data_IF_549856087703
#
_entry.id   IF_549856087703
#
_cell.length_a   1.000
_cell.length_b   1.000
_cell.length_c   1.000
_cell.angle_alpha   90.00
_cell.angle_beta   90.00
_cell.angle_gamma   90.00
#
_symmetry.space_group_name_H-M   'P 1'
#
loop_
_entity.id
_entity.type
_entity.pdbx_description
1 polymer ?
#
# COMPACT_ATOMS: atom_id res chain seq x y z
N UNK A 1 -12.17 24.41 0.79
CA UNK A 1 -11.14 23.91 -0.17
C UNK A 1 -11.76 22.32 0.41
N UNK A 2 -11.56 21.61 -1.18
CA UNK A 2 -11.92 20.45 -1.09
C UNK A 2 -10.91 19.91 -0.51
N UNK A 3 -11.04 18.70 0.38
CA UNK A 3 -10.06 17.79 1.24
C UNK A 3 -9.14 16.89 0.20
N UNK A 4 -8.24 16.35 0.32
CA UNK A 4 -7.70 15.55 -0.49
C UNK A 4 -8.16 14.31 -0.87
N UNK A 5 -8.48 13.85 -0.05
CA UNK A 5 -9.37 12.60 0.06
C UNK A 5 -10.52 12.11 -0.79
N UNK A 6 -11.34 13.65 -1.53
CA UNK A 6 -12.10 13.81 -2.09
C UNK A 6 -11.68 14.06 -3.67
N UNK A 7 -10.28 14.27 -4.01
CA UNK A 7 -9.87 14.47 -5.27
C UNK A 7 -9.09 13.55 -5.83
N UNK A 8 -8.13 12.44 -5.12
CA UNK A 8 -7.68 11.76 -5.96
C UNK A 8 -8.25 10.61 -6.42
N UNK A 9 -8.94 10.49 -6.82
CA UNK A 9 -9.73 9.09 -7.51
C UNK A 9 -9.81 7.93 -7.23
N UNK A 10 -9.67 7.80 -5.28
CA UNK A 10 -9.36 6.77 -4.57
C UNK A 10 -10.42 7.25 -3.72
N UNK A 11 -11.44 5.87 -3.60
CA UNK A 11 -12.11 5.63 -2.03
C UNK A 11 -11.48 6.60 -1.37
N UNK A 12 -12.92 7.44 -0.42
CA UNK A 12 -11.81 8.25 0.82
C UNK A 12 -11.62 7.07 2.02
N UNK A 13 -12.40 6.15 2.13
CA UNK A 13 -12.08 4.96 3.21
C UNK A 13 -10.83 3.98 2.91
N UNK A 14 -10.33 3.79 1.30
CA UNK A 14 -9.02 3.44 1.31
C UNK A 14 -7.69 4.39 1.82
N UNK A 15 -7.88 5.70 1.37
CA UNK A 15 -7.43 6.85 1.34
C UNK A 15 -6.66 6.61 3.06
N UNK A 16 -8.07 6.84 4.40
CA UNK A 16 -7.98 6.98 5.56
C UNK A 16 -7.74 5.21 6.03
N UNK A 17 -7.83 4.25 5.67
CA UNK A 17 -6.76 2.84 5.50
C UNK A 17 -5.68 2.96 4.95
N UNK A 18 -5.60 3.48 4.31
CA UNK A 18 -3.72 3.62 3.98
C UNK A 18 -2.88 4.40 4.88
N UNK A 19 -3.16 5.77 4.63
CA UNK A 19 -2.81 6.77 5.64
C UNK A 19 -3.34 7.44 7.24
N UNK A 20 -4.05 6.49 7.12
CA UNK A 20 -4.26 6.64 9.22
C UNK A 20 -4.39 5.66 9.58
N UNK A 21 -5.00 4.51 9.19
CA UNK A 21 -4.82 2.94 9.97
C UNK A 21 -3.43 2.12 9.57
N UNK A 22 -3.35 2.16 8.85
CA UNK A 22 -1.79 0.93 8.51
C UNK A 22 -0.73 1.62 8.55
N UNK A 23 -1.17 3.09 8.83
CA UNK A 23 0.26 3.65 9.24
C UNK A 23 0.75 4.41 10.32
N UNK A 24 -0.45 3.31 11.48
CA UNK A 24 -0.35 3.59 12.62
C UNK A 24 0.87 3.45 13.68
N UNK A 25 1.64 2.96 12.83
CA UNK A 25 2.72 2.29 13.77
C UNK A 25 3.96 2.53 13.38
N UNK A 26 4.12 3.83 12.43
CA UNK A 26 5.01 4.24 11.39
C UNK A 26 5.81 5.15 12.13
N UNK A 27 7.14 5.19 12.60
CA UNK A 27 7.86 6.56 13.27
C UNK A 27 7.74 7.85 12.15
N UNK A 28 7.32 7.80 11.27
CA UNK A 28 7.93 9.13 10.33
C UNK A 28 6.42 9.27 9.54
N UNK A 29 6.11 10.30 9.25
CA UNK A 29 4.73 10.63 8.08
C UNK A 29 5.58 10.39 6.77
N UNK A 30 4.51 9.36 6.08
CA UNK A 30 4.98 8.60 5.06
C UNK A 30 4.22 8.96 3.85
N UNK A 31 3.33 9.74 4.29
CA UNK A 31 1.92 9.78 2.95
C UNK A 31 2.23 10.98 2.27
N UNK A 32 1.79 10.67 0.55
CA UNK A 32 2.48 11.23 0.02
C UNK A 32 1.37 11.05 -1.40
N UNK A 33 1.24 11.99 -2.26
CA UNK A 33 0.47 11.90 -3.58
C UNK A 33 1.11 11.91 -4.98
N UNK A 34 1.03 10.98 -5.48
CA UNK A 34 1.81 10.72 -6.45
C UNK A 34 0.98 10.66 -7.74
N UNK A 35 1.17 11.56 -8.62
CA UNK A 35 0.05 11.50 -9.75
C UNK A 35 -1.34 11.29 -9.53
N UNK A 36 -1.60 11.70 -8.17
CA UNK A 36 -3.32 12.38 -7.79
C UNK A 36 -3.26 10.67 -7.18
N UNK A 37 -2.59 9.73 -6.93
CA UNK A 37 -3.13 8.50 -6.27
C UNK A 37 -2.20 8.74 -4.80
N UNK A 38 -2.83 8.10 -3.63
CA UNK A 38 -2.29 8.00 -2.34
C UNK A 38 -1.34 6.81 -1.91
N UNK A 39 -0.31 7.53 -2.14
CA UNK A 39 0.97 6.64 -1.70
C UNK A 39 1.75 6.86 -0.19
N UNK A 40 2.69 5.61 -0.39
CA UNK A 40 3.61 5.19 0.83
C UNK A 40 4.89 5.49 0.53
N UNK A 41 5.51 6.52 0.96
CA UNK A 41 7.01 6.99 0.62
C UNK A 41 8.01 7.19 1.61
N UNK A 42 9.08 6.23 2.19
CA UNK A 42 10.29 6.78 2.46
C UNK A 42 10.83 8.26 2.74
N UNK A 43 10.67 9.11 3.62
CA UNK A 43 11.13 10.25 3.68
C UNK A 43 12.50 10.51 3.26
N UNK A 44 13.15 9.56 4.70
CA UNK A 44 14.73 10.04 3.97
C UNK A 44 15.34 9.25 1.99
N UNK A 45 14.51 8.00 2.50
CA UNK A 45 15.38 7.53 0.99
C UNK A 45 14.31 8.04 -0.20
N UNK A 46 13.18 8.18 0.15
CA UNK A 46 12.25 8.60 -1.44
C UNK A 46 11.86 7.26 -2.06
N UNK A 47 11.79 5.80 -1.48
CA UNK A 47 11.56 4.76 -2.17
C UNK A 47 9.83 4.07 -1.41
N UNK A 48 8.67 4.76 -2.42
CA UNK A 48 7.76 4.32 -2.46
C UNK A 48 7.75 2.53 -1.84
N UNK A 49 6.85 2.27 -0.76
CA UNK A 49 6.21 1.29 -0.39
C UNK A 49 4.91 1.10 0.28
N UNK A 50 4.38 1.93 -0.39
CA UNK A 50 2.76 1.34 -0.36
C UNK A 50 2.05 2.14 -1.52
N UNK A 51 0.76 1.64 -2.11
CA UNK A 51 -0.34 2.78 -2.74
C UNK A 51 -1.27 2.25 -2.65
N UNK A 52 -2.71 3.01 -2.93
CA UNK A 52 -3.51 2.80 -3.17
C UNK A 52 -4.38 3.40 -4.21
N UNK A 53 -5.00 2.49 -5.20
CA UNK A 53 -5.62 3.09 -6.38
C UNK A 53 -7.44 2.59 -6.52
N UNK A 54 -7.64 3.85 -7.39
CA UNK A 54 -8.90 3.07 -7.86
C UNK A 54 -9.95 2.81 -6.06
N UNK A 55 -10.95 2.01 -7.13
CA UNK A 55 -12.19 2.17 -5.46
C UNK A 55 -11.67 1.00 -4.94
N UNK A 56 -11.11 -0.17 -4.86
CA UNK A 56 -11.20 -1.10 -3.65
C UNK A 56 -9.80 -1.66 -3.81
N UNK A 57 -8.44 -1.18 -3.91
CA UNK A 57 -7.38 -1.46 -4.00
C UNK A 57 -6.28 -0.58 -3.27
N UNK A 58 -5.26 -1.33 -2.37
CA UNK A 58 -4.12 -0.83 -1.87
C UNK A 58 -3.15 -2.22 -2.16
N UNK A 59 -2.09 -1.54 -1.99
CA UNK A 59 -1.01 -2.38 -2.03
C UNK A 59 0.16 -2.06 -0.87
N UNK A 60 1.43 -3.04 -0.93
CA UNK A 60 2.36 -2.78 0.19
C UNK A 60 3.22 -3.73 -0.49
N UNK A 61 5.02 -2.96 -0.76
CA UNK A 61 5.95 -3.69 -0.89
C UNK A 61 6.74 -4.46 0.19
N UNK A 62 6.59 -5.61 0.25
CA UNK A 62 6.87 -6.45 1.68
C UNK A 62 8.10 -7.33 1.49
N UNK A 63 9.09 -7.48 2.57
CA UNK A 63 10.54 -8.48 2.39
C UNK A 63 9.75 -9.85 2.88
N UNK A 64 10.49 -10.72 2.14
CA UNK A 64 10.19 -12.33 1.57
C UNK A 64 9.34 -12.78 3.02
N UNK A 65 9.95 -12.51 4.37
CA UNK A 65 9.21 -12.90 5.17
C UNK A 65 7.81 -12.80 5.32
N UNK A 66 7.63 -11.17 5.89
CA UNK A 66 6.53 -10.97 5.71
C UNK A 66 5.41 -10.80 4.48
N UNK A 67 6.02 -10.88 3.35
CA UNK A 67 5.22 -11.53 2.36
C UNK A 67 4.43 -12.66 2.36
N UNK A 68 5.05 -13.90 2.71
CA UNK A 68 4.95 -15.28 2.88
C UNK A 68 3.96 -15.35 3.77
N UNK A 69 3.85 -14.62 4.86
CA UNK A 69 2.60 -14.60 6.03
C UNK A 69 1.78 -14.13 5.67
N UNK A 70 1.61 -13.02 4.54
CA UNK A 70 0.84 -12.39 4.26
C UNK A 70 0.18 -12.68 3.23
N UNK A 71 0.34 -13.53 2.30
CA UNK A 71 -0.04 -14.38 1.08
C UNK A 71 -0.66 -16.26 2.01
N UNK A 72 -0.30 -16.44 3.34
CA UNK A 72 -0.91 -17.01 4.23
C UNK A 72 -1.92 -16.83 5.01
N UNK A 73 -2.24 -15.29 5.24
CA UNK A 73 -3.15 -14.66 5.75
C UNK A 73 -4.18 -14.38 4.25
N UNK A 74 -4.11 -14.67 3.41
CA UNK A 74 -5.00 -14.33 2.06
C UNK A 74 -4.57 -13.27 1.46
N UNK A 75 -3.63 -12.35 1.83
CA UNK A 75 -3.18 -11.20 0.62
C UNK A 75 -2.49 -11.84 -0.70
N UNK A 76 -2.88 -11.16 -2.00
CA UNK A 76 -2.99 -11.64 -3.05
C UNK A 76 -2.22 -10.68 -4.13
N UNK A 77 -1.34 -11.09 -5.03
CA UNK A 77 -0.38 -10.75 -6.04
C UNK A 77 -1.72 -10.39 -7.31
N UNK A 78 -2.87 -10.85 -7.18
CA UNK A 78 -3.78 -10.98 -8.59
C UNK A 78 -5.06 -10.05 -7.80
N UNK A 79 -5.41 -8.80 -8.49
CA UNK A 79 -6.78 -8.45 -8.50
C UNK A 79 -7.51 -8.73 -9.51
N UNK A 80 -8.57 -9.53 -9.75
CA UNK A 80 -9.47 -9.78 -10.68
C UNK A 80 -10.52 -8.64 -10.84
N UNK A 81 -11.13 -8.14 -11.76
CA UNK A 81 -12.21 -7.17 -11.63
C UNK A 81 -13.35 -7.43 -12.64
N UNK A 82 -14.63 -8.08 -12.55
CA UNK A 82 -15.52 -8.62 -13.20
C UNK A 82 -15.62 -7.44 -14.39
N UNK A 83 -15.47 -6.12 -14.59
CA UNK A 83 -15.43 -5.29 -16.02
C UNK A 83 -14.23 -4.47 -16.60
N UNK A 84 -12.96 -4.85 -15.80
CA UNK A 84 -11.92 -4.46 -16.13
C UNK A 84 -10.60 -5.89 -16.22
N UNK A 85 -9.34 -5.44 -16.86
CA UNK A 85 -8.29 -6.45 -16.67
C UNK A 85 -7.75 -6.57 -15.61
N UNK A 86 -7.44 -7.57 -14.94
CA UNK A 86 -6.67 -7.95 -13.58
C UNK A 86 -5.69 -6.89 -13.60
N UNK A 87 -6.11 -6.30 -12.29
CA UNK A 87 -4.23 -5.86 -12.11
C UNK A 87 -3.35 -6.73 -11.40
N UNK A 88 -2.04 -7.14 -11.75
CA UNK A 88 -1.16 -7.74 -11.75
C UNK A 88 -0.15 -7.34 -11.45
N UNK A 89 0.63 -7.15 -9.67
CA UNK A 89 1.37 -6.60 -9.44
C UNK A 89 2.85 -7.46 -9.81
N UNK A 90 2.80 -8.11 -10.30
CA UNK A 90 3.86 -8.79 -11.26
C UNK A 90 4.55 -7.58 -12.20
N UNK A 91 4.05 -6.70 -12.75
CA UNK A 91 3.66 -5.37 -13.31
C UNK A 91 5.28 -4.56 -12.66
N UNK A 92 4.72 -4.55 -11.30
CA UNK A 92 6.10 -3.54 -10.29
C UNK A 92 6.81 -4.18 -9.47
N UNK A 93 7.05 -6.02 -9.47
CA UNK A 93 7.68 -6.38 -8.46
C UNK A 93 7.16 -7.48 -7.54
N UNK A 94 7.61 -8.41 -7.59
CA UNK A 94 7.74 -9.79 -6.66
C UNK A 94 7.18 -9.29 -5.14
N UNK A 95 7.56 -8.40 -4.56
CA UNK A 95 7.71 -7.68 -3.63
C UNK A 95 6.15 -6.88 -3.02
N UNK A 96 5.15 -7.22 -3.83
CA UNK A 96 4.29 -6.12 -4.07
C UNK A 96 2.87 -7.44 -3.53
N UNK A 97 2.16 -6.81 -2.52
CA UNK A 97 0.97 -7.56 -2.42
C UNK A 97 -0.19 -6.61 -2.23
N UNK A 98 -1.21 -7.09 -2.47
CA UNK A 98 -2.33 -6.41 -1.93
C UNK A 98 -3.23 -6.58 -1.23
N UNK A 99 -2.97 -5.70 0.03
CA UNK A 99 -3.77 -5.46 1.14
C UNK A 99 -5.51 -6.17 0.88
N UNK A 100 -5.57 -6.29 1.88
CA UNK A 100 -7.46 -6.57 1.68
C UNK A 100 -8.28 -6.23 3.20
N UNK A 101 -7.74 -5.43 4.22
CA UNK A 101 -8.40 -5.14 5.25
C UNK A 101 -7.91 -6.34 6.00
N UNK A 102 -6.73 -6.99 6.27
CA UNK A 102 -6.41 -8.80 6.85
C UNK A 102 -5.82 -7.75 8.74
N UNK A 103 -5.97 -8.98 9.39
CA UNK A 103 -5.39 -8.76 10.58
C UNK A 103 -3.89 -8.51 10.43
N UNK A 104 -3.45 -7.68 11.21
CA UNK A 104 -2.03 -7.26 11.41
C UNK A 104 -1.21 -6.27 10.28
N UNK A 105 -2.28 -6.00 9.41
CA UNK A 105 -1.62 -4.95 8.06
C UNK A 105 -0.58 -3.87 8.64
N UNK A 106 -0.91 -2.87 9.85
CA UNK A 106 -0.07 -2.16 10.55
C UNK A 106 1.50 -3.29 10.53
N UNK A 107 1.36 -3.89 11.27
CA UNK A 107 2.49 -4.70 11.58
C UNK A 107 3.45 -4.42 9.82
N UNK A 108 2.73 -4.97 8.86
CA UNK A 108 3.45 -5.18 7.11
C UNK A 108 3.40 -4.45 7.24
N UNK A 109 2.55 -2.99 7.08
CA UNK A 109 3.42 -1.75 6.58
C UNK A 109 4.52 -1.18 7.71
N UNK A 110 5.22 -1.43 8.61
CA UNK A 110 5.98 -1.34 9.54
C UNK A 110 7.34 -2.07 8.96
N UNK A 111 6.93 -3.19 8.37
CA UNK A 111 8.12 -4.05 7.53
C UNK A 111 8.62 -3.51 6.53
N UNK A 112 7.19 -2.99 5.61
CA UNK A 112 7.56 -2.37 4.44
C UNK A 112 8.55 -0.88 4.34
N UNK A 113 8.11 -0.29 5.56
CA UNK A 113 8.33 1.03 5.91
C UNK A 113 10.52 0.67 6.52
N UNK A 114 10.87 -0.49 6.90
CA UNK A 114 12.16 -0.68 7.56
C UNK A 114 12.58 -1.46 5.94
N UNK A 115 11.96 -2.33 5.18
CA UNK A 115 12.14 -2.69 3.64
C UNK A 115 12.84 -1.24 2.92
N UNK A 116 12.02 0.02 3.04
CA UNK A 116 12.52 1.03 2.39
C UNK A 116 13.81 1.69 3.06
N UNK A 117 13.52 1.68 3.94
CA UNK A 117 14.42 2.59 5.30
C UNK A 117 16.24 1.71 4.26
N UNK A 118 16.27 0.40 4.47
CA UNK A 118 17.33 -0.56 4.68
C UNK A 118 17.77 -0.45 2.47
N UNK A 119 16.98 0.18 1.55
CA UNK A 119 17.29 -0.08 0.35
C UNK A 119 17.53 1.07 -0.63
N UNK A 120 17.98 2.44 0.36
CA UNK A 120 18.65 3.49 -0.33
C UNK A 120 19.99 3.41 0.06
#
# INVERSE_FOLDING_TARGET
MPRPYDTLGTHPDLVARLWDEITSLLPQDCRFVLFGTPALIHPDTGIVFGFAGGTHTYALRLPERIRHEALAAGATRLKAYPRHPSLDLDSIGPEWLFCLWLKNEERWCLSAYELAETAG
#
